data_IF_475413201270
#
_entry.id   IF_475413201270
#
_cell.length_a   1.000
_cell.length_b   1.000
_cell.length_c   1.000
_cell.angle_alpha   90.00
_cell.angle_beta   90.00
_cell.angle_gamma   90.00
#
_symmetry.space_group_name_H-M   'P 1'
#
loop_
_entity.id
_entity.type
_entity.pdbx_description
1 polymer ?
#
# COMPACT_ATOMS: atom_id res chain seq x y z
N UNK A 1 -4.08 -3.33 -10.87
CA UNK A 1 -5.82 -2.80 -9.98
C UNK A 1 -6.55 -3.37 -10.87
N UNK A 2 -6.66 -4.11 -11.90
CA UNK A 2 -7.79 -4.89 -12.45
C UNK A 2 -7.67 -6.28 -12.42
N UNK A 3 -6.94 -6.95 -11.63
CA UNK A 3 -6.80 -8.12 -11.70
C UNK A 3 -7.78 -8.81 -10.39
N UNK A 4 -7.78 -8.21 -9.42
CA UNK A 4 -8.52 -8.20 -7.74
C UNK A 4 -9.64 -8.13 -7.95
N UNK A 5 -10.58 -7.33 -8.75
CA UNK A 5 -11.83 -7.04 -9.16
C UNK A 5 -12.41 -8.39 -9.92
N UNK A 6 -11.73 -9.24 -10.59
CA UNK A 6 -11.86 -10.06 -11.28
C UNK A 6 -11.67 -11.50 -10.67
N UNK A 7 -11.12 -11.24 -9.92
CA UNK A 7 -11.22 -12.51 -8.43
C UNK A 7 -11.96 -12.89 -8.14
N UNK A 8 -12.91 -11.64 -7.24
CA UNK A 8 -13.58 -11.67 -6.54
C UNK A 8 -14.86 -11.31 -6.93
N UNK A 9 -15.63 -11.15 -8.49
CA UNK A 9 -16.51 -11.34 -9.10
C UNK A 9 -16.51 -12.90 -9.04
N UNK A 10 -15.71 -13.65 -9.52
CA UNK A 10 -15.55 -15.01 -9.46
C UNK A 10 -16.37 -15.61 -7.91
N UNK A 11 -15.81 -15.39 -6.71
CA UNK A 11 -16.01 -16.23 -5.43
C UNK A 11 -17.65 -15.94 -5.19
N UNK A 12 -18.02 -14.17 -5.44
CA UNK A 12 -19.60 -14.42 -5.33
C UNK A 12 -20.43 -14.74 -6.23
N UNK A 13 -20.06 -14.57 -7.34
CA UNK A 13 -20.89 -15.58 -8.61
C UNK A 13 -20.89 -17.02 -8.32
N UNK A 14 -19.87 -17.57 -7.97
CA UNK A 14 -19.67 -19.05 -7.19
C UNK A 14 -20.58 -19.58 -6.08
N UNK A 15 -20.52 -18.29 -5.28
CA UNK A 15 -21.12 -18.75 -4.04
C UNK A 15 -22.90 -18.57 -4.23
N UNK A 16 -22.85 -17.55 -5.15
CA UNK A 16 -24.52 -17.48 -5.85
C UNK A 16 -24.68 -18.61 -6.67
N UNK A 17 -24.26 -19.20 -7.32
CA UNK A 17 -24.29 -20.30 -8.08
C UNK A 17 -24.59 -21.75 -7.36
N UNK A 18 -24.35 -21.75 -6.30
CA UNK A 18 -24.36 -22.98 -5.31
C UNK A 18 -25.64 -23.16 -4.75
N UNK A 19 -26.64 -21.68 -5.27
CA UNK A 19 -28.06 -21.97 -4.90
C UNK A 19 -28.49 -22.50 -6.17
N UNK A 20 -28.00 -22.82 -7.26
CA UNK A 20 -28.41 -23.50 -8.10
C UNK A 20 -28.27 -24.93 -8.82
N UNK A 21 -29.16 -25.72 -9.21
CA UNK A 21 -28.86 -27.70 -9.61
C UNK A 21 -28.33 -27.30 -10.21
N UNK A 22 -26.72 -28.03 -10.44
CA UNK A 22 -25.75 -28.76 -11.03
C UNK A 22 -26.19 -29.13 -12.20
N UNK A 23 -26.16 -28.87 -13.60
CA UNK A 23 -26.22 -29.65 -14.43
C UNK A 23 -24.92 -30.26 -15.11
N UNK A 24 -24.77 -31.70 -14.74
CA UNK A 24 -23.89 -32.14 -14.82
C UNK A 24 -24.23 -33.09 -16.30
N UNK A 25 -23.67 -31.93 -17.68
CA UNK A 25 -24.01 -32.97 -18.86
C UNK A 25 -23.36 -34.66 -19.31
N UNK A 26 -24.15 -35.30 -18.71
CA UNK A 26 -23.46 -36.66 -19.03
C UNK A 26 -24.42 -37.19 -20.46
N UNK A 27 -23.58 -36.56 -21.74
CA UNK A 27 -24.08 -36.76 -22.80
C UNK A 27 -23.44 -37.87 -23.42
N UNK A 28 -23.80 -38.96 -22.80
CA UNK A 28 -23.40 -40.42 -23.92
C UNK A 28 -24.29 -40.25 -25.36
N UNK A 29 -23.64 -39.76 -26.59
CA UNK A 29 -24.58 -39.90 -27.15
C UNK A 29 -24.32 -41.51 -28.03
N UNK A 30 -25.07 -42.64 -27.94
CA UNK A 30 -25.05 -43.39 -28.40
C UNK A 30 -26.15 -43.54 -29.47
N UNK A 31 -26.42 -44.16 -31.11
CA UNK A 31 -27.63 -43.88 -31.83
C UNK A 31 -28.32 -45.18 -32.00
N UNK A 32 -29.40 -45.27 -31.04
CA UNK A 32 -30.04 -46.33 -31.35
C UNK A 32 -31.83 -47.03 -31.18
N UNK A 33 -32.18 -45.43 -31.67
CA UNK A 33 -34.06 -45.70 -31.01
C UNK A 33 -34.48 -45.27 -29.86
N UNK A 34 -35.74 -44.99 -29.43
CA UNK A 34 -36.50 -45.06 -28.56
C UNK A 34 -36.54 -46.26 -27.67
N UNK A 35 -35.22 -46.28 -26.91
CA UNK A 35 -34.91 -47.35 -26.15
C UNK A 35 -35.83 -47.32 -24.87
N UNK A 36 -36.01 -48.37 -23.85
CA UNK A 36 -36.37 -47.79 -22.32
C UNK A 36 -35.42 -47.66 -21.96
N UNK A 37 -34.15 -47.74 -22.01
CA UNK A 37 -33.02 -46.84 -21.71
C UNK A 37 -33.16 -45.50 -21.57
N UNK A 38 -33.51 -44.77 -22.51
CA UNK A 38 -33.51 -43.15 -22.42
C UNK A 38 -34.78 -42.87 -21.45
N UNK A 39 -35.75 -43.63 -21.13
CA UNK A 39 -36.71 -43.39 -20.09
C UNK A 39 -36.32 -43.23 -18.96
N UNK A 40 -35.22 -44.58 -18.46
CA UNK A 40 -34.59 -44.46 -17.28
C UNK A 40 -33.86 -43.71 -16.68
N UNK A 41 -33.17 -43.22 -17.87
CA UNK A 41 -32.01 -41.91 -18.25
C UNK A 41 -32.42 -40.70 -17.65
N UNK A 42 -33.78 -40.66 -18.58
CA UNK A 42 -34.68 -39.46 -17.95
C UNK A 42 -35.40 -39.40 -16.38
N UNK A 43 -35.51 -40.54 -15.69
CA UNK A 43 -36.01 -40.91 -14.76
C UNK A 43 -35.03 -40.48 -13.52
N UNK A 44 -33.95 -41.00 -14.32
CA UNK A 44 -32.85 -41.13 -12.68
C UNK A 44 -32.13 -39.64 -12.94
N UNK A 45 -32.43 -38.82 -13.98
CA UNK A 45 -32.25 -36.98 -14.24
C UNK A 45 -33.06 -36.41 -13.35
N UNK A 46 -34.12 -36.63 -13.47
CA UNK A 46 -35.32 -35.89 -12.70
C UNK A 46 -35.21 -36.66 -11.13
N UNK A 47 -35.18 -37.52 -11.00
CA UNK A 47 -34.42 -38.18 -9.38
C UNK A 47 -33.43 -37.22 -8.91
N UNK A 48 -32.28 -37.49 -9.84
CA UNK A 48 -31.29 -36.18 -9.16
C UNK A 48 -31.33 -35.03 -9.06
N UNK A 49 -31.72 -34.42 -10.16
CA UNK A 49 -32.50 -32.98 -9.70
C UNK A 49 -33.58 -33.37 -8.54
N UNK A 50 -34.29 -33.86 -7.96
CA UNK A 50 -34.95 -33.78 -7.06
C UNK A 50 -34.03 -33.97 -5.35
N UNK A 51 -33.23 -34.79 -6.00
CA UNK A 51 -32.12 -35.02 -4.53
C UNK A 51 -31.51 -33.39 -4.76
N UNK A 52 -31.09 -32.73 -5.85
CA UNK A 52 -29.69 -31.80 -5.41
C UNK A 52 -31.19 -30.62 -4.88
N UNK A 53 -32.29 -30.49 -5.16
CA UNK A 53 -33.05 -29.28 -5.37
C UNK A 53 -33.91 -29.61 -3.50
N UNK A 54 -33.71 -30.81 -3.08
CA UNK A 54 -33.68 -31.27 -1.34
C UNK A 54 -32.27 -30.74 -1.22
N UNK A 55 -31.51 -31.92 -1.54
CA UNK A 55 -30.25 -30.92 -0.75
C UNK A 55 -30.04 -29.63 -0.21
N UNK A 56 -30.06 -28.69 -1.42
CA UNK A 56 -30.12 -27.28 -0.99
C UNK A 56 -31.37 -26.73 0.24
N UNK A 57 -32.51 -27.31 -0.36
CA UNK A 57 -33.46 -26.87 0.57
C UNK A 57 -33.58 -27.71 1.98
N UNK A 58 -32.39 -28.40 2.09
CA UNK A 58 -32.25 -29.33 3.39
C UNK A 58 -30.47 -29.09 4.41
N UNK A 59 -30.00 -27.93 3.42
CA UNK A 59 -28.81 -27.15 3.25
C UNK A 59 -28.11 -26.69 5.04
N UNK A 60 -29.51 -26.66 5.69
CA UNK A 60 -29.09 -26.29 7.16
C UNK A 60 -28.26 -24.62 7.24
N UNK A 61 -28.40 -23.90 6.37
CA UNK A 61 -28.42 -22.57 6.05
C UNK A 61 -27.04 -22.76 5.62
N UNK A 62 -26.12 -23.49 5.25
CA UNK A 62 -24.60 -23.73 5.10
C UNK A 62 -24.24 -22.68 3.65
N UNK A 63 -25.31 -22.82 2.60
CA UNK A 63 -25.05 -21.75 1.31
C UNK A 63 -25.28 -20.13 2.08
N UNK A 64 -26.57 -19.86 2.75
CA UNK A 64 -26.19 -18.81 2.75
C UNK A 64 -25.14 -18.37 3.75
N UNK A 65 -24.83 -19.11 5.07
CA UNK A 65 -23.25 -18.36 5.30
C UNK A 65 -22.39 -18.55 4.21
N UNK A 66 -22.01 -19.44 3.29
CA UNK A 66 -21.06 -19.21 2.69
C UNK A 66 -21.42 -18.09 1.22
N UNK A 67 -22.31 -17.34 1.30
CA UNK A 67 -22.81 -16.28 0.90
C UNK A 67 -22.63 -15.16 1.55
N UNK A 68 -22.76 -15.15 3.24
CA UNK A 68 -22.23 -13.94 4.38
C UNK A 68 -21.42 -13.94 4.16
N UNK A 69 -20.40 -14.89 4.28
CA UNK A 69 -18.76 -15.31 3.76
C UNK A 69 -18.06 -14.53 2.75
N UNK A 70 -18.53 -14.84 2.07
CA UNK A 70 -18.25 -14.10 0.78
C UNK A 70 -18.43 -12.93 0.92
N UNK A 71 -19.23 -12.43 1.25
CA UNK A 71 -20.43 -10.82 1.49
C UNK A 71 -19.12 -9.83 2.16
N UNK A 72 -18.85 -10.98 3.27
CA UNK A 72 -18.05 -10.21 4.94
C UNK A 72 -16.29 -10.17 4.05
N UNK A 73 -16.06 -10.92 3.48
CA UNK A 73 -14.96 -11.13 2.61
C UNK A 73 -14.37 -9.43 1.98
N UNK A 74 -15.84 -9.81 1.10
CA UNK A 74 -15.54 -8.20 -0.12
C UNK A 74 -15.79 -6.76 0.76
N UNK A 75 -16.33 -6.98 2.25
CA UNK A 75 -15.86 -6.05 2.83
C UNK A 75 -15.03 -5.78 3.30
N UNK A 76 -14.22 -6.61 4.12
CA UNK A 76 -12.38 -6.53 4.23
C UNK A 76 -11.71 -6.15 3.47
N UNK A 77 -12.01 -6.87 1.61
CA UNK A 77 -11.00 -5.94 0.69
C UNK A 77 -11.58 -4.69 0.28
N UNK A 78 -12.45 -4.30 0.40
CA UNK A 78 -12.88 -3.03 0.20
C UNK A 78 -12.47 -1.83 1.43
N UNK A 79 -12.25 -2.42 2.88
CA UNK A 79 -12.03 -1.56 3.92
C UNK A 79 -10.49 -1.57 3.97
N UNK A 80 -10.23 -2.77 3.38
CA UNK A 80 -8.39 -2.46 3.06
C UNK A 80 -7.85 -1.94 2.12
N UNK A 81 -8.52 -1.81 0.72
CA UNK A 81 -8.44 -1.01 -0.02
C UNK A 81 -8.36 0.84 0.29
N UNK A 82 -9.94 1.18 1.23
CA UNK A 82 -9.66 2.07 1.78
C UNK A 82 -8.60 2.89 2.50
N UNK A 83 -8.24 1.67 3.68
CA UNK A 83 -7.03 1.60 4.82
C UNK A 83 -5.52 1.86 3.93
N UNK A 84 -5.48 1.56 2.77
CA UNK A 84 -4.20 1.76 1.79
C UNK A 84 -4.08 2.69 1.55
N UNK A 85 -5.27 3.34 0.61
CA UNK A 85 -5.20 4.77 0.56
C UNK A 85 -5.19 5.90 1.30
N UNK A 86 -5.90 5.42 2.45
CA UNK A 86 -5.68 6.84 3.32
C UNK A 86 -4.27 6.64 3.92
N UNK A 87 -3.46 5.66 4.50
CA UNK A 87 -2.46 5.52 4.36
C UNK A 87 -1.17 6.24 3.79
N UNK A 88 -1.64 5.62 2.69
CA UNK A 88 -0.85 6.83 1.28
C UNK A 88 -0.79 8.20 1.56
N UNK A 89 -1.97 8.63 1.23
CA UNK A 89 -2.78 10.39 1.57
C UNK A 89 -1.72 10.71 2.88
N UNK A 90 -2.19 10.21 4.36
CA UNK A 90 -1.21 10.42 5.38
C UNK A 90 0.47 10.31 5.05
N UNK A 91 1.14 9.72 4.83
CA UNK A 91 2.16 8.84 4.30
C UNK A 91 2.71 10.16 3.63
N UNK A 92 2.58 10.72 2.34
CA UNK A 92 2.51 11.96 1.63
C UNK A 92 2.68 13.20 2.49
N UNK A 93 1.47 13.52 3.18
CA UNK A 93 0.99 14.81 4.36
C UNK A 93 2.41 14.66 5.34
N UNK A 94 2.18 14.04 5.89
CA UNK A 94 3.83 13.78 7.24
C UNK A 94 5.04 14.15 6.33
N UNK A 95 5.23 13.30 5.28
CA UNK A 95 6.18 14.03 4.47
C UNK A 95 6.35 15.83 4.21
N UNK A 96 5.20 16.31 3.70
CA UNK A 96 5.13 17.67 3.48
C UNK A 96 5.42 18.61 4.68
N UNK A 97 4.71 18.14 5.12
CA UNK A 97 4.97 18.59 6.67
C UNK A 97 6.32 18.64 7.50
N UNK A 98 6.99 17.86 7.35
CA UNK A 98 8.57 17.79 7.45
C UNK A 98 9.34 18.47 7.08
N UNK A 99 9.20 18.73 5.59
CA UNK A 99 10.17 19.45 4.49
C UNK A 99 9.55 20.77 4.81
N UNK A 100 8.22 21.04 5.12
CA UNK A 100 8.06 22.86 5.40
C UNK A 100 8.80 23.34 6.83
N UNK A 101 8.73 22.20 7.81
CA UNK A 101 10.08 22.62 9.20
C UNK A 101 11.51 22.48 8.95
N UNK A 102 11.50 21.49 7.78
CA UNK A 102 13.16 21.47 7.56
C UNK A 102 13.68 22.74 6.87
N UNK A 103 12.40 23.37 5.97
CA UNK A 103 13.20 24.65 5.13
C UNK A 103 12.79 25.62 6.12
N UNK A 104 11.69 25.88 6.81
CA UNK A 104 11.84 27.17 7.96
C UNK A 104 13.40 26.86 8.76
N UNK A 105 13.87 26.05 9.41
CA UNK A 105 15.11 25.91 9.84
C UNK A 105 16.10 25.93 9.18
N UNK A 106 16.25 26.15 7.22
CA UNK A 106 17.51 26.49 6.44
C UNK A 106 17.66 27.45 6.60
N UNK A 107 16.84 28.29 6.56
CA UNK A 107 17.75 30.24 6.82
C UNK A 107 18.24 30.38 8.00
N UNK A 108 17.75 29.54 8.73
CA UNK A 108 18.22 29.87 10.92
C UNK A 108 19.78 29.24 10.52
N UNK A 109 19.37 28.19 9.91
CA UNK A 109 21.21 27.43 10.41
C UNK A 109 21.68 28.02 9.34
N UNK A 110 21.50 28.31 8.06
CA UNK A 110 22.16 29.08 7.14
C UNK A 110 22.95 30.40 7.70
N UNK A 111 22.50 31.26 8.43
CA UNK A 111 22.42 32.47 9.35
C UNK A 111 23.42 32.22 10.62
N UNK A 112 23.37 31.15 11.12
CA UNK A 112 23.95 30.32 12.69
C UNK A 112 25.53 30.07 12.14
N UNK A 113 25.73 29.31 10.77
CA UNK A 113 26.89 28.97 10.44
C UNK A 113 27.63 30.16 10.03
N UNK A 114 27.25 31.08 8.66
CA UNK A 114 27.70 32.40 8.54
C UNK A 114 28.13 33.26 9.48
N UNK A 115 27.88 33.69 11.26
CA UNK A 115 27.78 34.37 11.89
C UNK A 115 28.75 33.58 12.87
N UNK A 116 29.06 32.10 12.76
CA UNK A 116 30.17 31.58 13.35
C UNK A 116 31.47 30.99 12.73
N UNK A 117 31.67 31.43 11.15
CA UNK A 117 32.48 31.64 10.75
C UNK A 117 33.21 32.98 10.58
N UNK A 118 32.01 33.78 10.90
CA UNK A 118 32.30 35.55 10.87
C UNK A 118 33.35 35.45 12.54
N UNK A 119 32.87 34.96 13.18
CA UNK A 119 33.59 34.64 14.97
C UNK A 119 34.61 33.94 14.48
N UNK A 120 34.86 32.76 13.82
CA UNK A 120 36.36 32.44 13.83
C UNK A 120 37.20 33.40 13.25
N UNK A 121 36.86 34.15 12.27
CA UNK A 121 37.84 34.82 11.36
C UNK A 121 38.00 36.08 12.05
N UNK A 122 37.09 36.69 13.04
CA UNK A 122 37.41 37.78 13.83
C UNK A 122 38.51 37.58 15.12
N UNK A 123 38.19 35.97 15.86
CA UNK A 123 39.36 35.05 16.82
C UNK A 123 40.61 35.34 16.11
N UNK A 124 40.53 34.83 15.20
CA UNK A 124 42.18 34.23 14.43
C UNK A 124 42.60 35.61 13.82
N UNK A 125 42.44 37.02 13.99
CA UNK A 125 42.26 38.11 13.56
C UNK A 125 42.54 38.68 15.25
N UNK A 126 42.23 38.77 15.64
CA UNK A 126 42.57 39.12 17.72
C UNK A 126 43.98 38.04 17.99
N UNK A 127 43.94 37.01 17.53
CA UNK A 127 44.97 36.18 18.07
C UNK A 127 46.28 36.56 17.11
N UNK A 128 46.27 37.05 15.59
CA UNK A 128 47.37 37.27 14.97
C UNK A 128 47.88 38.87 15.80
N UNK A 129 47.04 39.19 16.06
CA UNK A 129 47.24 40.40 16.82
C UNK A 129 47.98 40.71 18.00
N UNK A 130 47.45 39.68 18.81
CA UNK A 130 48.24 39.27 20.33
C UNK A 130 47.15 39.25 21.40
N UNK A 131 45.89 39.47 20.65
CA UNK A 131 45.03 40.07 21.85
C UNK A 131 43.98 38.79 22.33
N UNK A 132 43.97 37.38 21.68
CA UNK A 132 43.85 36.69 22.47
C UNK A 132 44.87 35.17 22.39
N UNK A 133 44.63 34.29 23.37
CA UNK A 133 45.22 33.07 23.10
C UNK A 133 44.69 32.41 21.76
N UNK A 134 45.64 30.97 21.54
CA UNK A 134 45.28 30.00 20.66
C UNK A 134 43.85 29.53 21.00
N UNK A 135 44.05 28.74 22.60
CA UNK A 135 43.01 28.25 22.77
C UNK A 135 41.30 28.77 22.44
N UNK A 136 41.67 29.88 22.21
CA UNK A 136 40.30 30.69 21.58
C UNK A 136 39.68 30.78 20.18
N UNK A 137 41.08 30.80 19.73
CA UNK A 137 40.90 30.65 18.15
C UNK A 137 40.20 29.01 17.76
N UNK A 138 41.13 27.48 18.61
CA UNK A 138 40.41 26.39 18.22
C UNK A 138 38.79 25.93 18.79
N UNK A 139 38.74 27.25 19.89
CA UNK A 139 36.81 26.97 20.63
C UNK A 139 36.55 27.66 19.29
N UNK A 140 36.49 28.43 18.94
CA UNK A 140 35.48 29.20 17.82
C UNK A 140 35.46 28.59 16.18
N UNK A 141 36.78 27.56 15.54
CA UNK A 141 37.03 26.87 14.77
C UNK A 141 35.97 25.80 15.44
N UNK A 142 35.86 25.33 16.40
CA UNK A 142 34.99 23.76 16.74
C UNK A 142 33.25 24.74 16.73
N UNK A 143 33.05 25.64 17.09
CA UNK A 143 31.40 26.15 17.16
C UNK A 143 31.22 26.16 15.89
N UNK A 144 32.30 27.01 14.80
CA UNK A 144 32.06 27.23 13.36
C UNK A 144 32.12 25.51 12.61
N UNK A 145 32.73 24.66 13.06
CA UNK A 145 32.55 23.43 11.99
C UNK A 145 30.85 22.90 12.90
N UNK A 146 31.10 22.83 13.98
CA UNK A 146 29.74 22.02 14.52
C UNK A 146 28.42 23.13 14.08
N UNK A 147 28.53 24.29 13.65
CA UNK A 147 27.25 24.95 12.67
C UNK A 147 27.20 24.70 11.49
N UNK A 148 28.26 24.66 10.33
CA UNK A 148 28.40 24.06 9.42
C UNK A 148 27.76 22.38 9.43
N UNK A 149 28.53 21.23 10.63
CA UNK A 149 27.97 19.97 10.15
C UNK A 149 26.48 19.88 10.56
N UNK A 150 26.16 20.93 11.48
CA UNK A 150 24.26 21.48 11.53
C UNK A 150 23.84 21.53 10.11
N UNK A 151 24.49 22.14 9.52
CA UNK A 151 23.44 22.82 8.17
C UNK A 151 23.42 21.79 7.21
N UNK A 152 24.80 20.90 6.97
CA UNK A 152 25.00 19.85 6.10
C UNK A 152 24.13 18.76 6.47
N UNK A 153 23.82 18.28 7.86
CA UNK A 153 22.69 17.84 8.32
C UNK A 153 21.03 17.64 7.48
N UNK A 154 21.06 19.24 8.21
CA UNK A 154 19.49 19.60 7.52
C UNK A 154 19.37 19.66 5.89
N UNK A 155 20.13 19.47 5.82
CA UNK A 155 20.52 19.34 3.67
C UNK A 155 20.18 17.97 3.23
N UNK A 156 21.04 17.21 4.51
CA UNK A 156 20.73 15.60 4.39
C UNK A 156 19.54 15.04 4.69
N UNK A 157 18.97 15.69 5.44
CA UNK A 157 17.28 15.77 5.63
C UNK A 157 16.47 16.24 4.71
N UNK A 158 16.74 17.39 3.62
CA UNK A 158 15.89 17.62 2.87
C UNK A 158 15.87 16.63 1.99
N UNK A 159 16.92 16.44 1.19
CA UNK A 159 17.24 15.22 0.49
C UNK A 159 16.72 13.75 0.64
N UNK A 160 17.16 13.48 2.07
CA UNK A 160 15.98 12.10 2.58
C UNK A 160 14.90 12.22 1.92
N UNK A 161 14.70 13.24 2.57
CA UNK A 161 12.80 13.66 2.47
C UNK A 161 12.33 13.79 1.00
N UNK A 162 13.10 14.59 0.27
CA UNK A 162 12.71 14.61 -0.89
C UNK A 162 12.52 12.90 -1.85
N UNK A 163 13.76 11.95 -1.37
CA UNK A 163 13.43 10.77 -1.95
C UNK A 163 12.65 10.05 -1.53
N UNK A 164 11.93 10.26 -0.39
CA UNK A 164 11.00 9.56 0.30
C UNK A 164 9.52 9.99 0.01
N UNK A 165 9.49 11.21 -0.56
CA UNK A 165 8.32 11.81 -1.33
C UNK A 165 8.00 11.42 -2.51
N UNK A 166 9.12 10.63 -3.30
CA UNK A 166 9.35 9.81 -5.13
C UNK A 166 8.79 8.96 -4.38
N UNK A 167 9.09 7.95 -3.91
CA UNK A 167 8.81 6.65 -3.19
C UNK A 167 7.65 6.58 -2.96
N UNK A 168 6.85 7.70 -2.09
CA UNK A 168 5.34 7.55 -1.51
C UNK A 168 4.35 7.83 -2.17
N UNK A 169 4.99 8.66 -3.71
CA UNK A 169 4.37 9.33 -4.78
C UNK A 169 4.52 7.91 -5.63
N UNK A 170 4.91 6.41 -5.22
CA UNK A 170 5.03 5.26 -6.50
C UNK A 170 6.24 5.28 -6.71
N UNK A 171 7.18 5.85 -6.48
CA UNK A 171 8.24 5.86 -6.97
C UNK A 171 8.50 5.89 -8.48
N UNK A 172 7.94 6.21 -9.42
CA UNK A 172 8.25 6.56 -11.17
C UNK A 172 7.57 4.99 -11.54
N UNK A 173 6.50 3.87 -11.05
CA UNK A 173 5.81 3.28 -11.33
C UNK A 173 5.21 3.52 -12.90
N UNK A 174 5.50 2.85 -13.75
CA UNK A 174 4.54 3.42 -15.10
C UNK A 174 4.25 1.70 -15.66
N UNK A 175 2.84 1.58 -15.61
CA UNK A 175 2.49 0.16 -15.58
C UNK A 175 2.90 -0.34 -17.14
N UNK A 176 3.24 0.33 -18.06
CA UNK A 176 3.74 0.45 -19.35
C UNK A 176 5.22 -0.13 -19.60
N UNK A 177 5.65 -1.42 -19.39
CA UNK A 177 6.90 -2.12 -19.13
C UNK A 177 5.80 -3.54 -20.15
N UNK A 178 6.03 -3.63 -21.38
CA UNK A 178 5.24 -4.73 -22.23
C UNK A 178 5.91 -6.11 -21.87
#
# INVERSE_FOLDING_TARGET
>A
PQRVGSIEQVAHARARAAFYPSLSRGATAGSAGPRVSDLFDAANTLWSLGLSLAQVLFDGGALQAALDSAQASRGVAVAGYRQAVLAAFQSVEDLLAQRRGLNEQLALRQQASAAANLTEQQVLNRYRAGQVDFTDVVTAQASALAARRSLVQLQVGLQTNAIALVQALGGGWSPDAK
#
